data_IF_490750694590
#
_entry.id   IF_490750694590
#
_cell.length_a   1.000
_cell.length_b   1.000
_cell.length_c   1.000
_cell.angle_alpha   90.00
_cell.angle_beta   90.00
_cell.angle_gamma   90.00
#
_symmetry.space_group_name_H-M   'P 1'
#
loop_
_entity.id
_entity.type
_entity.pdbx_description
1 polymer ?
#
# COMPACT_ATOMS: atom_id res chain seq x y z
N UNK A 1 20.11 10.12 -11.18
CA UNK A 1 18.65 8.99 -12.20
C UNK A 1 19.18 8.28 -10.69
N UNK A 2 17.33 7.99 -10.98
CA UNK A 2 17.29 6.48 -9.49
C UNK A 2 17.74 5.30 -9.97
N UNK A 3 18.40 4.85 -9.16
CA UNK A 3 18.79 2.91 -8.91
C UNK A 3 17.82 2.56 -8.28
N UNK A 4 17.38 1.57 -9.12
CA UNK A 4 16.67 0.36 -8.79
C UNK A 4 16.53 -1.26 -9.21
N UNK A 5 16.37 -2.31 -8.47
CA UNK A 5 16.17 -3.32 -8.96
C UNK A 5 14.77 -3.95 -9.18
N UNK A 6 14.23 -4.68 -10.19
CA UNK A 6 12.43 -4.77 -10.30
C UNK A 6 12.91 -6.51 -10.58
N UNK A 7 11.77 -6.99 -10.06
CA UNK A 7 11.60 -9.04 -10.22
C UNK A 7 10.20 -9.23 -9.79
N UNK A 8 9.99 -10.10 -10.13
CA UNK A 8 8.70 -10.47 -10.23
C UNK A 8 8.74 -12.09 -9.00
N UNK A 9 8.07 -12.22 -8.31
CA UNK A 9 8.00 -13.31 -7.26
C UNK A 9 7.01 -14.33 -7.98
N UNK A 10 7.50 -15.69 -7.64
CA UNK A 10 6.39 -16.50 -8.25
C UNK A 10 5.25 -16.87 -8.22
N UNK A 11 4.22 -15.91 -7.47
CA UNK A 11 2.63 -15.66 -7.69
C UNK A 11 2.45 -14.82 -8.44
N UNK A 12 3.23 -14.13 -9.41
CA UNK A 12 3.45 -13.12 -9.98
C UNK A 12 3.22 -11.64 -9.75
N UNK A 13 3.48 -11.18 -8.64
CA UNK A 13 3.78 -10.42 -7.69
C UNK A 13 5.21 -9.17 -8.67
N UNK A 14 5.33 -8.48 -8.90
CA UNK A 14 6.11 -7.22 -9.34
C UNK A 14 6.41 -6.70 -8.34
N UNK A 15 7.98 -6.41 -8.19
CA UNK A 15 8.57 -5.85 -6.75
C UNK A 15 9.52 -5.11 -7.39
N UNK A 16 9.78 -3.49 -6.76
CA UNK A 16 10.50 -2.73 -7.17
C UNK A 16 11.27 -2.11 -6.26
N UNK A 17 12.47 -2.54 -5.94
CA UNK A 17 13.22 -2.07 -4.71
C UNK A 17 14.19 -0.82 -4.99
N UNK A 18 14.55 0.07 -4.10
CA UNK A 18 15.26 1.44 -4.59
C UNK A 18 15.83 1.38 -3.05
N UNK A 19 16.98 1.60 -3.09
CA UNK A 19 18.02 1.56 -1.73
C UNK A 19 18.28 3.15 -1.48
N UNK A 20 18.39 3.07 -0.67
CA UNK A 20 18.42 4.64 -0.53
C UNK A 20 18.83 4.74 1.05
N UNK A 21 20.30 5.04 0.84
CA UNK A 21 20.64 5.14 3.23
C UNK A 21 21.15 6.86 3.31
N UNK A 22 20.40 7.56 2.63
CA UNK A 22 20.38 8.62 3.01
C UNK A 22 19.59 9.48 4.11
N UNK A 23 18.82 8.34 4.63
CA UNK A 23 18.02 8.74 5.50
C UNK A 23 17.72 7.29 6.34
N UNK A 24 16.90 7.34 7.41
CA UNK A 24 16.71 6.08 8.11
C UNK A 24 15.18 5.85 8.18
N UNK A 25 14.66 6.47 6.84
CA UNK A 25 12.88 5.98 6.66
C UNK A 25 12.82 4.98 5.56
N UNK A 26 11.52 4.24 5.59
CA UNK A 26 11.72 3.36 4.73
C UNK A 26 10.06 3.78 4.26
N UNK A 27 9.46 3.71 2.78
CA UNK A 27 8.19 3.92 2.39
C UNK A 27 8.28 2.51 1.63
N UNK A 28 7.19 2.27 2.00
CA UNK A 28 6.65 0.91 1.58
C UNK A 28 5.25 0.79 0.81
N UNK A 29 5.15 0.63 -0.81
CA UNK A 29 3.81 0.77 -1.04
C UNK A 29 2.99 -0.59 -2.34
N UNK A 30 2.39 -0.39 -2.01
CA UNK A 30 1.17 -2.15 -2.78
C UNK A 30 0.27 -0.89 -3.49
N UNK A 31 0.40 -0.95 -4.97
CA UNK A 31 -0.57 -0.61 -5.68
C UNK A 31 -1.41 -1.81 -6.56
N UNK A 32 -2.47 -1.35 -6.23
CA UNK A 32 -3.46 -2.58 -7.01
C UNK A 32 -3.90 -2.16 -8.30
N UNK A 33 -3.81 -2.76 -9.27
CA UNK A 33 -4.30 -2.67 -10.78
C UNK A 33 -6.14 -2.33 -10.96
N UNK A 34 -6.84 -1.78 -10.20
CA UNK A 34 -7.69 -1.43 -9.90
C UNK A 34 -8.52 -0.52 -9.48
N UNK A 35 -9.44 0.07 -10.12
CA UNK A 35 -9.88 1.60 -9.86
C UNK A 35 -11.26 1.85 -10.33
N UNK A 36 -11.90 2.95 -10.23
CA UNK A 36 -13.35 3.23 -10.88
C UNK A 36 -13.24 2.55 -12.31
N UNK A 37 -12.84 2.49 -13.25
CA UNK A 37 -12.48 1.87 -14.52
C UNK A 37 -13.04 0.54 -14.71
N UNK A 38 -12.83 -0.29 -13.33
CA UNK A 38 -13.32 -1.54 -13.30
C UNK A 38 -14.80 -2.29 -12.66
N UNK A 39 -15.04 -1.09 -12.44
CA UNK A 39 -16.82 -1.01 -11.90
C UNK A 39 -17.49 -1.09 -12.54
N UNK A 40 -18.96 -2.22 -12.41
CA UNK A 40 -19.64 -1.93 -13.02
C UNK A 40 -20.86 -1.11 -12.50
N UNK A 41 -22.29 -1.13 -12.92
CA UNK A 41 -23.06 0.63 -13.22
C UNK A 41 -23.95 0.04 -11.28
N UNK A 42 -23.96 -1.16 -11.33
CA UNK A 42 -24.74 -1.67 -9.75
C UNK A 42 -23.54 -2.17 -8.41
N UNK A 43 -22.07 -1.60 -9.16
CA UNK A 43 -21.01 -1.77 -8.00
C UNK A 43 -20.43 -0.20 -8.06
N UNK A 44 -20.84 0.90 -8.19
CA UNK A 44 -20.08 2.14 -8.37
C UNK A 44 -19.30 2.53 -6.57
N UNK A 45 -18.46 2.91 -6.93
CA UNK A 45 -17.47 3.12 -5.27
C UNK A 45 -17.03 1.67 -4.82
N UNK A 46 -17.31 1.05 -5.03
CA UNK A 46 -16.35 -0.23 -4.79
C UNK A 46 -15.31 -0.15 -4.23
N UNK A 47 -14.35 0.22 -5.39
CA UNK A 47 -13.28 0.29 -5.26
C UNK A 47 -12.43 0.98 -3.92
N UNK A 48 -13.14 2.55 -4.13
CA UNK A 48 -13.21 3.34 -2.60
C UNK A 48 -13.31 2.39 -1.32
N UNK A 49 -14.59 1.73 -1.71
CA UNK A 49 -15.36 0.80 -0.39
C UNK A 49 -14.24 0.16 0.16
N UNK A 50 -13.38 -0.66 -0.90
CA UNK A 50 -12.69 -1.67 -0.30
C UNK A 50 -10.94 -1.09 0.13
N UNK A 51 -10.38 0.00 -0.37
CA UNK A 51 -9.92 1.12 0.07
C UNK A 51 -10.05 1.25 1.46
N UNK A 52 -11.03 2.00 1.85
CA UNK A 52 -11.37 2.12 3.54
C UNK A 52 -11.34 0.63 4.46
N UNK A 53 -12.18 -0.26 3.53
CA UNK A 53 -12.26 -1.32 4.52
C UNK A 53 -10.96 -1.97 4.89
N UNK A 54 -9.87 -2.08 4.18
CA UNK A 54 -8.20 -2.46 4.43
C UNK A 54 -8.43 -1.44 5.49
N UNK A 55 -8.36 -0.41 5.83
CA UNK A 55 -7.74 -0.05 7.12
C UNK A 55 -8.62 -0.95 8.55
N UNK A 56 -9.68 -1.25 8.40
CA UNK A 56 -10.37 -1.84 9.52
C UNK A 56 -9.50 -3.43 10.14
N UNK A 57 -9.06 -3.35 9.27
CA UNK A 57 -7.81 -4.73 9.36
C UNK A 57 -8.54 -5.76 9.04
N UNK A 58 -7.54 -7.18 9.52
CA UNK A 58 -8.06 -8.57 9.29
C UNK A 58 -8.33 -9.17 10.85
N UNK A 59 -9.12 -10.58 10.58
CA UNK A 59 -8.92 -11.52 11.58
C UNK A 59 -7.91 -11.22 12.79
N UNK A 60 -6.67 -11.30 12.20
CA UNK A 60 -5.25 -11.21 12.47
C UNK A 60 -4.75 -9.97 13.22
N UNK A 61 -5.17 -9.25 12.75
CA UNK A 61 -5.03 -7.51 12.97
C UNK A 61 -5.88 -6.64 13.10
N UNK A 62 -6.91 -6.43 13.96
CA UNK A 62 -7.79 -5.85 13.96
C UNK A 62 -8.42 -4.77 13.69
N UNK A 63 -6.84 -3.82 13.78
CA UNK A 63 -7.09 -2.69 13.38
C UNK A 63 -5.36 -2.35 12.81
N UNK A 64 -5.39 -1.87 11.74
CA UNK A 64 -4.27 -1.61 11.08
C UNK A 64 -3.32 -0.48 11.58
N UNK A 65 -4.06 0.45 12.13
CA UNK A 65 -3.07 2.32 11.92
C UNK A 65 -2.81 2.18 13.01
N UNK A 66 -2.76 1.21 14.10
CA UNK A 66 -2.58 1.45 15.78
C UNK A 66 -1.09 0.69 15.71
N UNK A 67 -1.22 -0.44 15.33
CA UNK A 67 0.55 -1.28 15.19
C UNK A 67 1.65 0.16 14.48
N UNK A 68 1.37 0.72 13.50
CA UNK A 68 2.04 1.24 12.38
C UNK A 68 2.13 3.09 13.08
N UNK A 69 1.16 3.31 13.47
CA UNK A 69 1.51 4.33 14.60
C UNK A 69 2.51 3.76 15.79
N UNK A 70 2.15 3.16 16.25
CA UNK A 70 3.21 2.62 17.40
C UNK A 70 4.91 2.33 16.57
N UNK A 71 4.51 1.64 15.81
CA UNK A 71 5.74 1.62 14.88
C UNK A 71 6.54 3.07 14.95
N UNK A 72 5.96 4.02 15.04
CA UNK A 72 6.15 5.58 14.21
C UNK A 72 6.18 5.98 13.20
N UNK A 73 4.95 5.01 12.47
CA UNK A 73 4.47 5.25 10.99
C UNK A 73 3.53 5.96 10.94
N UNK A 74 3.84 6.76 9.00
CA UNK A 74 2.23 6.85 8.65
C UNK A 74 1.66 5.61 7.86
N UNK A 75 0.14 6.06 7.69
CA UNK A 75 -0.37 4.95 7.22
C UNK A 75 -1.49 5.66 5.89
N UNK A 76 -1.71 5.57 5.01
CA UNK A 76 -2.72 5.96 4.19
C UNK A 76 -2.86 5.60 2.60
N UNK A 77 -3.87 5.52 2.36
CA UNK A 77 -3.80 5.34 0.52
C UNK A 77 -5.03 6.15 -0.31
N UNK A 78 -5.08 6.35 -1.49
CA UNK A 78 -6.16 7.05 -2.00
C UNK A 78 -6.03 5.58 -3.51
N UNK A 79 -7.60 6.09 -3.41
CA UNK A 79 -8.19 5.26 -5.35
C UNK A 79 -8.87 6.23 -6.35
N UNK A 80 -8.42 6.56 -7.34
CA UNK A 80 -8.61 7.00 -8.78
C UNK A 80 -9.47 6.24 -9.36
N UNK A 81 -9.92 6.71 -10.96
CA UNK A 81 -10.05 5.84 -12.12
C UNK A 81 -9.61 4.73 -12.38
N UNK A 82 -8.06 5.10 -12.14
CA UNK A 82 -7.43 3.63 -12.84
C UNK A 82 -6.68 2.49 -11.43
N UNK A 83 -6.11 3.32 -10.70
CA UNK A 83 -5.63 2.34 -9.73
C UNK A 83 -6.12 2.43 -8.00
N UNK A 84 -5.87 1.88 -7.25
CA UNK A 84 -6.11 1.63 -5.64
C UNK A 84 -4.92 1.67 -5.38
N UNK A 85 -3.79 2.74 -4.02
CA UNK A 85 -2.71 2.40 -4.09
C UNK A 85 -2.88 2.70 -2.58
N UNK A 86 -1.56 2.00 -1.87
CA UNK A 86 -1.58 1.45 -0.35
C UNK A 86 0.09 2.06 0.18
N UNK A 87 0.29 3.27 1.11
CA UNK A 87 1.72 3.55 1.38
C UNK A 87 1.90 3.49 2.84
N UNK A 88 2.70 3.24 3.19
CA UNK A 88 3.56 3.45 4.56
C UNK A 88 4.43 3.89 4.81
N UNK A 89 5.04 5.05 5.61
CA UNK A 89 6.33 5.05 5.93
C UNK A 89 6.52 5.40 7.14
N UNK A 90 7.78 4.41 7.06
CA UNK A 90 8.28 3.95 8.52
C UNK A 90 9.61 4.22 9.04
N UNK A 91 10.43 4.45 10.10
CA UNK A 91 11.22 4.42 10.48
C UNK A 91 11.93 2.88 10.30
N UNK A 92 13.37 3.03 9.41
CA UNK A 92 14.04 1.92 8.98
C UNK A 92 14.17 0.68 10.42
N UNK A 93 14.25 0.86 11.83
CA UNK A 93 14.61 0.09 12.44
C UNK A 93 13.32 -0.84 12.95
N UNK A 94 12.36 0.18 12.68
CA UNK A 94 11.00 -1.04 12.90
C UNK A 94 10.13 -1.60 12.15
N UNK A 95 10.82 -1.45 11.06
CA UNK A 95 10.25 -2.88 9.73
C UNK A 95 10.11 -4.43 9.76
#
# INVERSE_FOLDING_TARGET
MISYRKFTLSNGLRVIVHEDNSTPIVAFNILYDVGAKDETEDKTGFAHLFEHLMFGGSANIPDLDTPIQMAGGENNAFTNCDMTNFYNILPAENI
#
